data_IF_630600618545
#
_entry.id   IF_630600618545
#
_cell.length_a   1.000
_cell.length_b   1.000
_cell.length_c   1.000
_cell.angle_alpha   90.00
_cell.angle_beta   90.00
_cell.angle_gamma   90.00
#
_symmetry.space_group_name_H-M   'P 1'
#
loop_
_entity.id
_entity.type
_entity.pdbx_description
1 polymer ?
#
# COMPACT_ATOMS: atom_id res chain seq x y z
N UNK A 1 25.02 0.65 8.36
CA UNK A 1 23.39 0.56 7.98
C UNK A 1 23.57 1.80 8.64
N UNK A 2 23.76 2.22 9.88
CA UNK A 2 23.39 3.65 10.66
C UNK A 2 24.20 4.92 9.54
N UNK A 3 25.04 4.92 9.61
CA UNK A 3 26.64 5.69 8.70
C UNK A 3 25.81 6.22 7.19
N UNK A 4 25.01 5.04 6.66
CA UNK A 4 24.02 5.27 5.56
C UNK A 4 22.80 6.26 5.72
N UNK A 5 22.31 5.79 6.67
CA UNK A 5 20.79 6.55 7.14
C UNK A 5 21.32 7.88 7.72
N UNK A 6 22.03 8.47 7.82
CA UNK A 6 22.61 9.65 8.50
C UNK A 6 22.66 10.03 7.34
N UNK A 7 22.76 10.26 6.26
CA UNK A 7 22.79 10.85 4.51
C UNK A 7 21.25 10.82 3.80
N UNK A 8 20.89 9.09 4.01
CA UNK A 8 20.27 9.23 3.33
C UNK A 8 18.64 8.44 3.94
N UNK A 9 17.66 8.40 3.69
CA UNK A 9 16.29 8.09 4.10
C UNK A 9 16.13 6.56 4.65
N UNK A 10 16.67 6.00 3.98
CA UNK A 10 16.66 4.29 3.61
C UNK A 10 17.76 3.49 2.90
N UNK A 11 18.36 2.51 3.79
CA UNK A 11 19.20 1.80 2.94
C UNK A 11 18.81 0.27 2.23
N UNK A 12 19.16 -0.04 1.86
CA UNK A 12 18.68 -1.59 0.89
C UNK A 12 19.52 -2.37 1.01
N UNK A 13 19.31 -3.53 1.55
CA UNK A 13 19.93 -4.72 1.68
C UNK A 13 19.60 -5.94 0.40
N UNK A 14 20.95 -5.89 -0.25
CA UNK A 14 21.01 -7.06 -1.43
C UNK A 14 21.06 -8.46 -0.83
N UNK A 15 20.38 -9.74 -1.40
CA UNK A 15 20.81 -10.86 -0.92
C UNK A 15 21.06 -11.39 -2.32
N UNK A 16 21.96 -11.95 -2.51
CA UNK A 16 22.71 -12.74 -3.93
C UNK A 16 22.59 -11.79 -4.66
N UNK A 17 22.68 -10.26 -4.90
CA UNK A 17 23.00 -9.59 -5.62
C UNK A 17 21.30 -8.88 -6.19
N UNK A 18 20.33 -9.27 -5.58
CA UNK A 18 19.70 -8.51 -5.88
C UNK A 18 18.60 -8.20 -4.48
N UNK A 19 18.27 -6.77 -4.34
CA UNK A 19 17.42 -5.89 -3.48
C UNK A 19 16.45 -7.02 -2.91
N UNK A 20 16.32 -6.77 -1.49
CA UNK A 20 15.84 -7.24 -0.69
C UNK A 20 14.86 -6.88 0.14
N UNK A 21 15.60 -5.85 0.79
CA UNK A 21 15.12 -5.50 2.37
C UNK A 21 15.07 -4.28 2.46
N UNK A 22 14.63 -3.45 2.88
CA UNK A 22 15.07 -1.98 3.10
C UNK A 22 14.76 -0.93 4.78
N UNK A 23 15.73 -0.53 5.38
CA UNK A 23 15.82 -0.25 6.52
C UNK A 23 15.90 0.80 6.71
N UNK A 24 14.69 1.68 7.34
CA UNK A 24 14.40 2.84 7.55
C UNK A 24 14.10 3.15 8.94
N UNK A 25 14.38 4.52 9.16
CA UNK A 25 13.71 4.94 10.21
C UNK A 25 12.09 4.56 10.58
N UNK A 26 11.38 4.28 11.67
CA UNK A 26 10.11 4.12 11.75
C UNK A 26 9.04 5.21 11.49
N UNK A 27 9.87 6.36 12.14
CA UNK A 27 9.11 8.24 11.56
C UNK A 27 8.97 7.94 9.96
N UNK A 28 9.93 7.62 9.05
CA UNK A 28 10.09 7.39 7.40
C UNK A 28 9.02 6.31 7.37
N UNK A 29 9.48 5.43 7.88
CA UNK A 29 8.02 4.10 7.37
C UNK A 29 6.87 4.43 7.57
N UNK A 30 6.35 5.40 8.92
CA UNK A 30 5.13 5.59 9.25
C UNK A 30 4.57 6.91 8.13
N UNK A 31 5.51 7.96 7.62
CA UNK A 31 4.97 8.59 6.40
C UNK A 31 5.21 8.21 5.43
N UNK A 32 5.51 7.38 4.87
CA UNK A 32 4.96 6.89 3.39
C UNK A 32 4.19 6.20 3.99
N UNK A 33 3.58 5.18 4.51
CA UNK A 33 2.57 4.54 5.09
C UNK A 33 1.14 5.36 5.02
N UNK A 34 1.29 6.49 5.60
CA UNK A 34 0.47 7.39 6.00
C UNK A 34 0.36 8.16 4.36
N UNK A 35 0.97 8.42 3.23
CA UNK A 35 0.21 8.73 2.35
C UNK A 35 0.29 7.83 0.99
N UNK A 36 0.38 6.19 1.23
CA UNK A 36 -0.35 5.26 0.82
C UNK A 36 -1.95 5.49 1.02
N UNK A 37 -2.08 5.34 2.22
CA UNK A 37 -3.51 5.28 2.65
C UNK A 37 -3.98 6.91 2.45
N UNK A 38 -3.69 7.73 2.36
CA UNK A 38 -4.35 8.95 1.89
C UNK A 38 -5.05 8.71 0.50
N UNK A 39 -4.12 8.13 -0.31
CA UNK A 39 -4.39 7.99 -1.55
C UNK A 39 -4.99 7.35 -2.16
N UNK A 40 -5.18 5.99 -1.06
CA UNK A 40 -6.35 4.70 -1.46
C UNK A 40 -7.60 5.34 -1.07
N UNK A 41 -7.49 6.47 -0.35
CA UNK A 41 -8.81 7.06 0.64
C UNK A 41 -9.58 8.06 -0.27
N UNK A 42 -8.33 8.71 -1.33
CA UNK A 42 -8.60 9.61 -2.52
C UNK A 42 -9.51 8.50 -3.71
N UNK A 43 -8.57 7.98 -3.64
CA UNK A 43 -8.94 7.32 -4.68
C UNK A 43 -10.62 6.62 -4.61
N UNK A 44 -10.86 5.90 -3.29
CA UNK A 44 -12.08 5.41 -2.70
C UNK A 44 -13.11 6.80 -2.90
N UNK A 45 -12.86 7.54 -2.53
CA UNK A 45 -14.00 8.67 -2.49
C UNK A 45 -14.22 8.71 -4.02
N UNK A 46 -12.89 8.94 -4.77
CA UNK A 46 -13.38 9.41 -6.21
C UNK A 46 -14.09 8.26 -7.09
N UNK A 47 -13.94 6.89 -6.73
CA UNK A 47 -14.77 6.13 -7.22
C UNK A 47 -16.11 6.27 -6.71
N UNK A 48 -16.54 6.25 -5.33
CA UNK A 48 -17.48 6.96 -4.52
C UNK A 48 -18.60 7.62 -5.72
N UNK A 49 -18.21 9.03 -6.12
CA UNK A 49 -18.27 10.33 -6.55
C UNK A 49 -18.25 10.07 -8.14
N UNK A 50 -17.86 9.06 -8.51
CA UNK A 50 -18.01 8.85 -10.01
C UNK A 50 -19.01 7.34 -10.25
N UNK A 51 -19.52 7.01 -8.97
CA UNK A 51 -20.37 5.59 -8.81
C UNK A 51 -19.59 4.40 -9.71
N UNK A 52 -18.43 4.50 -9.43
CA UNK A 52 -17.67 3.22 -9.32
C UNK A 52 -17.44 2.31 -8.02
N UNK A 53 -18.65 1.83 -7.72
CA UNK A 53 -19.05 0.87 -6.66
C UNK A 53 -20.42 -0.10 -7.08
N UNK A 54 -20.39 -1.03 -6.11
CA UNK A 54 -21.65 -2.10 -6.19
C UNK A 54 -22.21 -1.97 -4.92
N UNK A 55 -23.64 -1.41 -4.82
CA UNK A 55 -24.56 -2.24 -3.39
C UNK A 55 -24.89 -3.36 -3.48
N UNK A 56 -24.80 -4.37 -2.79
CA UNK A 56 -25.10 -5.58 -2.55
C UNK A 56 -25.24 -6.38 -1.52
N UNK A 57 -26.24 -7.25 -1.47
CA UNK A 57 -25.94 -7.79 -0.01
C UNK A 57 -24.81 -8.29 0.31
N UNK A 58 -24.44 -9.15 1.32
CA UNK A 58 -23.33 -9.68 1.63
C UNK A 58 -23.37 -11.56 0.85
N UNK A 59 -24.51 -12.41 0.72
CA UNK A 59 -24.42 -13.18 -0.12
C UNK A 59 -24.02 -12.89 -1.69
N UNK A 60 -24.94 -11.86 -1.96
CA UNK A 60 -24.78 -11.70 -3.70
C UNK A 60 -23.17 -11.12 -3.72
N UNK A 61 -22.53 -10.49 -2.78
CA UNK A 61 -21.10 -10.45 -3.33
C UNK A 61 -20.27 -11.76 -3.16
N UNK A 62 -20.38 -12.26 -1.86
CA UNK A 62 -19.87 -13.62 -2.02
C UNK A 62 -20.27 -14.84 -3.34
N UNK A 63 -21.37 -14.49 -3.83
CA UNK A 63 -22.08 -15.76 -4.98
C UNK A 63 -21.15 -14.69 -6.21
N UNK A 64 -20.83 -13.69 -6.19
CA UNK A 64 -19.81 -12.66 -7.53
C UNK A 64 -18.46 -13.04 -7.36
N UNK A 65 -17.92 -13.07 -6.39
CA UNK A 65 -16.65 -13.69 -5.86
C UNK A 65 -16.48 -15.15 -6.30
N UNK A 66 -17.41 -15.75 -6.55
CA UNK A 66 -16.91 -17.30 -6.12
C UNK A 66 -17.28 -17.74 -7.86
N UNK A 67 -18.61 -17.03 -8.68
CA UNK A 67 -18.77 -17.10 -9.89
C UNK A 67 -17.41 -16.31 -10.88
N UNK A 68 -16.62 -15.18 -10.57
CA UNK A 68 -15.65 -15.06 -11.56
C UNK A 68 -14.56 -15.69 -11.86
N UNK A 69 -14.84 -16.08 -13.43
CA UNK A 69 -13.65 -16.81 -13.19
C UNK A 69 -12.90 -15.68 -14.11
#
# INVERSE_FOLDING_TARGET
IEAVLAHQPEAVISVRGKERFVVMDMVHYHYLRECELESALAQSRADLVAGRFVKESAEDHLARLKGGK
#
